data_IF_267950420927
#
_entry.id   IF_267950420927
#
_cell.length_a   1.000
_cell.length_b   1.000
_cell.length_c   1.000
_cell.angle_alpha   90.00
_cell.angle_beta   90.00
_cell.angle_gamma   90.00
#
_symmetry.space_group_name_H-M   'P 1'
#
loop_
_entity.id
_entity.type
_entity.pdbx_description
1 polymer ?
#
# COMPACT_ATOMS: atom_id res chain seq x y z
N UNK A 1 -16.78 -1.61 -8.31
CA UNK A 1 -17.64 -1.38 -7.22
C UNK A 1 -16.49 -0.92 -6.35
N UNK A 2 -17.16 0.11 -5.85
CA UNK A 2 -16.18 0.90 -4.30
C UNK A 2 -17.12 0.14 -3.42
N UNK A 3 -16.19 0.20 -2.14
CA UNK A 3 -16.69 0.02 -0.79
C UNK A 3 -16.34 0.62 -0.08
N UNK A 4 -16.95 1.34 0.80
CA UNK A 4 -16.67 2.35 1.71
C UNK A 4 -16.67 1.66 2.85
N UNK A 5 -15.49 2.10 4.27
CA UNK A 5 -15.30 1.47 4.83
C UNK A 5 -14.85 2.21 6.12
N UNK A 6 -15.31 2.29 7.28
CA UNK A 6 -14.33 2.66 8.34
C UNK A 6 -13.25 1.84 8.70
N UNK A 7 -12.10 2.65 8.68
CA UNK A 7 -10.90 1.83 9.29
C UNK A 7 -10.10 2.23 10.42
N UNK A 8 -9.87 1.17 11.75
CA UNK A 8 -9.30 2.27 12.69
C UNK A 8 -7.61 2.20 12.48
N UNK A 9 -6.95 2.61 13.16
CA UNK A 9 -5.95 3.71 13.50
C UNK A 9 -4.62 1.99 13.11
N UNK A 10 -4.04 2.41 11.86
CA UNK A 10 -3.13 1.20 10.95
C UNK A 10 -1.91 1.20 11.65
N UNK A 11 -1.58 -0.58 12.07
CA UNK A 11 -0.08 -0.62 13.32
C UNK A 11 0.06 -1.19 11.93
N UNK A 12 1.37 -1.19 11.17
CA UNK A 12 2.38 -2.10 10.66
C UNK A 12 3.92 -1.76 10.83
N UNK A 13 4.29 -2.98 10.06
CA UNK A 13 5.99 -3.28 10.20
C UNK A 13 6.63 -3.55 8.45
N UNK A 14 7.40 -2.58 8.55
CA UNK A 14 7.72 -2.58 6.96
C UNK A 14 8.98 -2.37 6.49
N UNK A 15 9.78 -2.17 5.71
CA UNK A 15 10.59 -1.85 4.83
C UNK A 15 10.01 0.00 4.33
N UNK A 16 10.95 1.02 4.76
CA UNK A 16 10.80 2.29 3.74
C UNK A 16 12.01 2.96 3.02
N UNK A 17 11.93 3.29 2.14
CA UNK A 17 13.04 3.90 1.56
C UNK A 17 13.51 5.63 1.61
N UNK A 18 12.69 6.08 3.27
CA UNK A 18 12.75 7.40 3.63
C UNK A 18 13.82 7.27 4.41
N UNK A 19 14.23 6.21 4.69
CA UNK A 19 15.63 5.93 5.99
C UNK A 19 16.99 5.41 5.04
N UNK A 20 16.59 5.21 3.74
CA UNK A 20 17.51 4.68 2.95
C UNK A 20 18.58 5.74 2.67
N UNK A 21 19.70 5.69 2.89
CA UNK A 21 21.22 6.65 2.70
C UNK A 21 20.80 7.52 1.18
N UNK A 22 19.76 7.87 0.91
CA UNK A 22 19.43 9.16 -0.24
C UNK A 22 20.32 8.18 -1.56
N UNK A 23 20.44 6.91 -1.71
CA UNK A 23 20.92 6.43 -3.45
C UNK A 23 19.53 5.75 -3.52
N UNK A 24 18.97 5.99 -4.65
CA UNK A 24 18.04 5.37 -5.39
C UNK A 24 18.35 4.04 -5.99
N UNK A 25 18.02 2.47 -5.17
CA UNK A 25 18.10 1.62 -5.89
C UNK A 25 17.96 1.35 -7.24
N UNK A 26 19.02 0.77 -7.90
CA UNK A 26 18.39 0.37 -9.38
C UNK A 26 17.30 -0.58 -9.82
N UNK A 27 17.42 -1.68 -8.71
CA UNK A 27 16.27 -2.36 -8.50
C UNK A 27 15.18 -2.61 -7.41
N UNK A 28 14.64 -1.71 -7.01
CA UNK A 28 13.55 -1.70 -5.78
C UNK A 28 13.61 -3.10 -5.10
N UNK A 29 12.46 -3.68 -5.83
CA UNK A 29 11.96 -5.24 -5.61
C UNK A 29 13.16 -6.00 -5.71
N UNK A 30 14.54 -6.00 -6.21
CA UNK A 30 15.65 -7.18 -6.20
C UNK A 30 16.51 -6.75 -5.10
N UNK A 31 16.18 -5.79 -4.06
CA UNK A 31 16.61 -5.24 -2.89
C UNK A 31 15.92 -6.02 -2.00
N UNK A 32 14.77 -5.55 -2.13
CA UNK A 32 13.56 -6.05 -1.14
C UNK A 32 13.33 -7.26 -0.67
N UNK A 33 13.21 -8.20 -2.04
CA UNK A 33 13.14 -9.59 -1.70
C UNK A 33 14.52 -10.63 -1.89
N UNK A 34 15.55 -9.64 -2.52
CA UNK A 34 16.51 -10.59 -2.42
C UNK A 34 17.50 -10.22 -1.64
N UNK A 35 18.61 -9.07 -1.12
CA UNK A 35 19.51 -8.50 -0.40
C UNK A 35 18.37 -8.19 1.28
N UNK A 36 18.14 -8.18 1.21
CA UNK A 36 16.65 -7.49 2.46
C UNK A 36 15.83 -8.94 3.00
N UNK A 37 15.63 -9.23 1.95
CA UNK A 37 15.09 -11.07 2.20
C UNK A 37 13.50 -10.72 3.11
N UNK A 38 12.71 -9.60 2.53
CA UNK A 38 11.57 -9.17 3.17
C UNK A 38 10.32 -10.28 3.80
N UNK A 39 10.59 -11.33 3.21
CA UNK A 39 9.59 -12.31 3.28
C UNK A 39 9.95 -13.00 4.64
N UNK A 40 11.49 -13.40 4.77
CA UNK A 40 11.67 -13.88 6.15
C UNK A 40 11.89 -12.94 6.83
N UNK A 41 11.64 -11.84 6.66
CA UNK A 41 11.51 -10.98 8.17
C UNK A 41 9.89 -10.74 8.96
N UNK A 42 9.25 -10.72 7.40
CA UNK A 42 7.92 -10.46 7.61
C UNK A 42 7.41 -12.34 8.84
N UNK A 43 7.65 -13.18 7.88
CA UNK A 43 7.58 -14.03 8.88
C UNK A 43 7.85 -14.35 9.69
N UNK A 44 9.23 -13.30 10.88
CA UNK A 44 9.55 -13.50 11.76
C UNK A 44 8.21 -13.08 13.04
N UNK A 45 7.52 -12.32 12.35
CA UNK A 45 6.51 -11.43 12.98
C UNK A 45 5.34 -12.31 13.12
N UNK A 46 5.25 -12.31 14.50
CA UNK A 46 4.45 -13.30 14.99
C UNK A 46 2.80 -12.47 15.46
N UNK A 47 3.12 -11.43 15.31
CA UNK A 47 1.77 -10.20 15.38
C UNK A 47 1.29 -9.76 14.59
N UNK A 48 0.85 -10.23 13.53
CA UNK A 48 0.45 -10.11 12.38
C UNK A 48 -0.64 -10.39 12.14
N UNK A 49 -1.83 -9.65 11.58
CA UNK A 49 -3.02 -9.65 11.53
C UNK A 49 -3.75 -10.72 11.00
N UNK A 50 -2.68 -10.61 9.56
CA UNK A 50 -3.70 -11.20 8.83
C UNK A 50 -3.37 -12.95 7.89
N UNK A 51 -3.31 -13.52 7.63
CA UNK A 51 -2.96 -14.29 6.69
C UNK A 51 -1.72 -14.47 6.15
N UNK A 52 -0.65 -15.00 5.75
CA UNK A 52 0.63 -14.98 5.09
C UNK A 52 -0.01 -14.74 3.71
N UNK A 53 1.10 -13.99 3.36
CA UNK A 53 0.81 -13.29 1.77
C UNK A 53 0.13 -11.81 1.49
N UNK A 54 -0.52 -11.17 2.51
CA UNK A 54 -0.81 -10.05 1.94
C UNK A 54 -0.08 -9.18 2.53
N UNK A 55 0.62 -8.26 1.73
CA UNK A 55 1.73 -7.09 1.78
C UNK A 55 0.44 -6.13 1.43
N UNK A 56 1.05 -4.95 2.76
CA UNK A 56 1.05 -3.56 1.83
C UNK A 56 1.56 -2.77 1.48
N UNK A 57 1.59 -1.94 0.48
CA UNK A 57 2.40 -1.08 -0.24
C UNK A 57 1.30 0.76 0.01
N UNK A 58 1.93 1.05 1.43
CA UNK A 58 1.85 2.25 1.45
C UNK A 58 2.94 3.27 1.36
N UNK A 59 1.80 4.41 0.96
CA UNK A 59 2.58 5.41 0.16
C UNK A 59 2.05 6.92 1.05
N UNK A 60 3.56 7.57 1.87
CA UNK A 60 3.78 8.17 2.58
C UNK A 60 3.31 9.92 2.47
N UNK A 61 2.88 10.77 3.00
CA UNK A 61 2.79 11.86 3.15
C UNK A 61 2.31 12.48 1.92
N UNK A 62 1.31 12.23 1.10
CA UNK A 62 0.92 12.19 0.14
C UNK A 62 -0.51 13.05 0.13
N UNK A 63 -0.73 14.04 -0.60
CA UNK A 63 -2.35 14.82 -0.62
C UNK A 63 -2.98 14.21 -1.45
N UNK A 64 -2.90 14.06 -2.19
CA UNK A 64 -3.42 13.09 -3.62
C UNK A 64 -3.22 11.62 -3.80
N UNK A 65 -4.03 11.09 -4.18
CA UNK A 65 -3.69 9.65 -4.97
C UNK A 65 -3.09 9.57 -5.72
N UNK A 66 -1.13 8.87 -5.78
CA UNK A 66 -0.65 8.99 -6.79
C UNK A 66 -0.87 8.18 -8.04
N UNK A 67 0.08 8.68 -8.90
CA UNK A 67 0.08 7.57 -10.56
C UNK A 67 1.19 6.47 -9.76
N UNK A 68 0.46 5.45 -10.00
CA UNK A 68 0.74 4.34 -10.10
C UNK A 68 2.06 3.85 -10.86
N UNK A 69 1.85 4.28 -12.21
CA UNK A 69 2.83 3.94 -12.78
C UNK A 69 3.96 5.17 -13.48
N UNK A 70 4.20 5.60 -12.23
CA UNK A 70 5.17 6.77 -12.38
C UNK A 70 6.01 6.83 -11.29
N UNK A 71 7.70 6.75 -11.83
CA UNK A 71 8.46 6.20 -11.22
C UNK A 71 8.56 6.81 -9.73
N UNK A 72 8.16 8.22 -9.51
CA UNK A 72 8.42 8.93 -8.34
C UNK A 72 7.33 8.24 -7.02
N UNK A 73 6.05 7.94 -7.54
CA UNK A 73 5.43 7.00 -6.51
C UNK A 73 5.58 5.58 -5.70
N UNK A 74 7.23 5.11 -6.32
CA UNK A 74 7.56 4.19 -5.51
C UNK A 74 8.63 4.87 -5.12
N UNK A 75 9.48 5.50 -5.74
CA UNK A 75 11.19 5.94 -5.12
C UNK A 75 10.66 6.84 -3.96
N UNK A 76 9.62 7.65 -3.89
CA UNK A 76 9.85 8.53 -2.19
C UNK A 76 8.47 8.20 -1.30
N UNK A 77 9.18 8.09 -0.41
CA UNK A 77 8.06 7.96 0.84
C UNK A 77 7.31 6.41 0.56
N UNK A 78 7.70 5.17 0.04
CA UNK A 78 6.87 4.53 -0.05
C UNK A 78 7.06 3.28 1.30
N UNK A 79 6.47 2.83 1.80
CA UNK A 79 6.61 1.85 2.50
C UNK A 79 5.47 0.26 2.35
N UNK A 80 6.61 -0.74 1.98
CA UNK A 80 6.40 -2.50 2.05
C UNK A 80 6.33 -3.02 3.79
N UNK A 81 4.78 -3.40 3.82
CA UNK A 81 4.66 -3.22 5.51
C UNK A 81 3.44 -4.82 5.33
N UNK A 82 3.69 -5.35 6.41
CA UNK A 82 2.18 -6.35 6.55
C UNK A 82 1.29 -5.23 8.17
N UNK A 83 0.70 -5.64 8.19
CA UNK A 83 -0.56 -4.99 9.48
C UNK A 83 -0.15 -5.90 10.30
N UNK A 84 -0.06 -5.21 11.82
CA UNK A 84 0.24 -5.68 12.92
C UNK A 84 -0.60 -5.33 14.14
N UNK A 85 -1.29 -6.35 14.59
CA UNK A 85 -1.94 -6.25 16.25
C UNK A 85 -1.40 -5.16 17.41
N UNK A 86 0.00 -5.41 17.03
CA UNK A 86 0.66 -4.90 18.16
C UNK A 86 2.48 -4.70 17.95
N UNK A 87 2.75 -3.30 18.45
CA UNK A 87 4.13 -2.98 18.17
C UNK A 87 4.94 -3.51 19.67
N UNK A 88 5.33 -4.81 18.70
CA UNK A 88 6.36 -5.50 19.91
C UNK A 88 7.87 -5.71 19.49
N UNK A 89 7.90 -6.62 17.96
CA UNK A 89 8.85 -6.75 18.07
C UNK A 89 9.36 -6.31 16.65
N UNK A 90 10.55 -5.73 16.44
CA UNK A 90 10.82 -4.92 14.98
C UNK A 90 11.98 -5.84 14.38
N UNK A 91 11.71 -6.85 13.03
CA UNK A 91 12.86 -7.29 12.74
C UNK A 91 14.09 -6.09 12.25
N UNK A 92 15.35 -6.89 12.11
CA UNK A 92 16.54 -5.72 11.63
C UNK A 92 15.86 -5.15 10.48
N UNK A 93 16.27 -3.98 10.00
CA UNK A 93 16.05 -3.25 8.82
C UNK A 93 14.81 -2.74 8.85
N UNK A 94 13.27 -3.42 9.55
CA UNK A 94 12.54 -2.78 9.31
C UNK A 94 12.04 -1.31 10.27
N UNK A 95 10.95 -1.08 10.10
CA UNK A 95 10.20 0.25 10.73
C UNK A 95 9.02 0.06 11.15
N UNK A 96 8.51 0.70 12.34
CA UNK A 96 7.36 0.84 12.35
C UNK A 96 6.51 1.62 12.35
N UNK A 97 5.17 1.52 11.82
CA UNK A 97 4.59 2.88 11.32
C UNK A 97 3.42 3.11 12.12
N UNK A 98 2.49 3.99 12.51
CA UNK A 98 1.21 3.79 12.80
C UNK A 98 0.89 4.98 12.12
N UNK A 99 -0.49 4.84 11.37
CA UNK A 99 -1.52 5.80 10.58
C UNK A 99 -2.98 5.85 11.15
N UNK A 100 -3.53 7.61 11.12
CA UNK A 100 -4.30 7.70 11.60
C UNK A 100 -5.53 6.54 11.35
N UNK A 101 -7.16 6.64 12.13
CA UNK A 101 -8.11 5.88 11.50
C UNK A 101 -8.90 7.00 10.88
N UNK A 102 -9.30 6.22 10.02
CA UNK A 102 -9.47 6.83 8.10
C UNK A 102 -11.04 6.34 7.94
N UNK A 103 -12.14 6.86 7.04
CA UNK A 103 -12.69 6.35 6.33
C UNK A 103 -12.30 6.73 5.06
N UNK A 104 -12.42 4.88 4.31
CA UNK A 104 -11.53 4.56 3.06
C UNK A 104 -12.47 4.36 1.95
N UNK A 105 -12.19 4.83 0.72
CA UNK A 105 -12.63 4.00 -0.58
C UNK A 105 -12.28 3.39 -1.24
N UNK A 106 -12.55 1.81 -1.12
CA UNK A 106 -11.59 0.60 -1.42
C UNK A 106 -11.96 -0.03 -2.97
N UNK A 107 -11.10 0.38 -3.55
CA UNK A 107 -11.03 -0.22 -5.26
C UNK A 107 -10.75 -1.25 -5.56
N UNK A 108 -11.02 -2.61 -6.13
CA UNK A 108 -10.75 -3.81 -6.37
C UNK A 108 -10.64 -3.70 -8.04
N UNK A 109 -8.84 -3.60 -7.89
CA UNK A 109 -7.91 -3.55 -9.02
C UNK A 109 -8.08 -5.34 -9.68
N UNK A 110 -8.57 -5.50 -10.71
CA UNK A 110 -8.33 -7.30 -11.16
C UNK A 110 -8.66 -7.04 -12.52
N UNK A 111 -7.84 -8.62 -13.05
CA UNK A 111 -7.93 -8.44 -14.67
C UNK A 111 -6.32 -8.90 -15.13
N UNK A 112 -5.60 -8.18 -15.59
CA UNK A 112 -4.74 -8.02 -16.40
C UNK A 112 -3.98 -7.39 -15.26
N UNK A 113 -2.69 -7.45 -14.67
CA UNK A 113 -2.02 -6.56 -13.96
C UNK A 113 -2.02 -4.80 -14.17
N UNK A 114 -1.18 -4.49 -14.78
CA UNK A 114 -1.02 -3.19 -15.45
C UNK A 114 -2.17 -2.76 -15.91
N UNK A 115 -3.21 -3.30 -16.53
CA UNK A 115 -4.28 -2.43 -16.92
C UNK A 115 -5.53 -2.30 -16.15
N UNK A 116 -5.54 -3.40 -15.08
CA UNK A 116 -5.88 -3.55 -13.84
C UNK A 116 -5.99 -2.49 -13.01
N UNK A 117 -4.86 -1.74 -12.25
CA UNK A 117 -4.54 -0.63 -12.19
C UNK A 117 -4.51 0.50 -12.51
N UNK A 118 -4.18 0.59 -13.85
CA UNK A 118 -4.67 1.83 -15.05
C UNK A 118 -6.08 1.99 -15.07
N UNK A 119 -7.19 1.04 -15.37
CA UNK A 119 -8.27 1.37 -15.36
C UNK A 119 -8.79 1.54 -13.95
N UNK A 120 -8.43 1.25 -12.47
CA UNK A 120 -9.08 1.16 -11.71
C UNK A 120 -8.80 2.88 -11.25
N UNK A 121 -7.68 3.40 -11.17
CA UNK A 121 -6.80 4.28 -11.24
C UNK A 121 -7.81 5.63 -11.50
N UNK A 122 -7.76 5.18 -13.45
CA UNK A 122 -8.57 6.07 -14.32
C UNK A 122 -10.12 6.55 -13.93
N UNK A 123 -10.84 5.39 -13.05
CA UNK A 123 -11.91 5.53 -12.55
C UNK A 123 -12.16 6.17 -11.44
N UNK A 124 -10.93 5.90 -10.47
CA UNK A 124 -10.83 6.80 -8.94
C UNK A 124 -10.77 8.44 -9.70
N UNK A 125 -9.72 8.91 -9.97
CA UNK A 125 -10.06 10.05 -10.46
C UNK A 125 -10.57 10.79 -11.53
N UNK A 126 -11.33 9.95 -12.74
CA UNK A 126 -11.88 10.88 -13.54
C UNK A 126 -13.45 10.29 -13.17
N UNK A 127 -13.95 9.70 -12.32
CA UNK A 127 -15.31 9.70 -12.51
C UNK A 127 -15.73 9.22 -11.22
N UNK A 128 -14.95 8.13 -10.17
CA UNK A 128 -15.27 8.39 -8.86
C UNK A 128 -15.46 9.30 -7.78
N UNK A 129 -13.84 10.10 -7.91
CA UNK A 129 -13.56 11.35 -6.96
C UNK A 129 -14.37 12.51 -7.31
N UNK A 130 -14.56 13.23 -8.31
CA UNK A 130 -15.11 14.36 -9.01
C UNK A 130 -16.73 14.38 -8.15
N UNK A 131 -17.40 13.02 -8.77
CA UNK A 131 -18.65 12.94 -8.85
C UNK A 131 -19.47 12.37 -7.32
N UNK A 132 -18.17 12.10 -6.39
CA UNK A 132 -18.67 11.79 -5.18
C UNK A 132 -18.79 13.05 -4.60
N UNK A 133 -19.04 12.97 -2.70
CA UNK A 133 -19.36 13.64 -1.57
C UNK A 133 -17.76 13.47 -1.01
N UNK A 134 -16.84 13.45 -1.44
CA UNK A 134 -15.54 12.83 -0.91
C UNK A 134 -14.39 13.63 -1.35
N UNK A 135 -13.30 13.60 -0.85
CA UNK A 135 -12.00 13.89 -1.77
C UNK A 135 -11.00 13.65 -0.57
N UNK A 136 -9.96 13.23 -1.35
CA UNK A 136 -8.92 12.58 -0.30
C UNK A 136 -8.79 13.17 0.53
N UNK A 137 -8.24 12.66 2.07
CA UNK A 137 -8.06 12.90 3.06
C UNK A 137 -6.54 12.60 3.49
N UNK A 138 -5.85 14.33 3.32
CA UNK A 138 -4.58 14.35 3.42
C UNK A 138 -3.93 13.99 4.53
N UNK A 139 -4.45 13.49 5.66
CA UNK A 139 -4.31 12.84 7.21
C UNK A 139 -4.59 11.37 6.90
N UNK A 140 -4.71 10.82 6.09
CA UNK A 140 -4.69 9.56 5.91
C UNK A 140 -3.40 8.90 5.10
N UNK A 141 -3.42 7.82 5.17
CA UNK A 141 -2.43 6.82 3.92
C UNK A 141 -3.03 6.25 3.11
N UNK A 142 -2.78 6.62 1.97
CA UNK A 142 -3.21 6.02 0.38
C UNK A 142 -2.43 4.55 0.17
N UNK A 143 -2.94 3.31 0.44
CA UNK A 143 -2.26 2.00 0.15
C UNK A 143 -3.20 0.94 -0.46
N UNK A 144 -1.97 0.04 -1.16
CA UNK A 144 -2.37 -1.13 -1.95
C UNK A 144 -2.46 -2.20 -1.03
N UNK A 145 -3.59 -3.20 -0.76
CA UNK A 145 -3.62 -4.06 -0.50
C UNK A 145 -3.40 -5.14 -1.25
N UNK A 146 -2.04 -6.30 -1.43
CA UNK A 146 -2.03 -6.97 -2.33
C UNK A 146 -2.73 -8.45 -1.90
N UNK A 147 -2.88 -9.49 -2.66
CA UNK A 147 -3.78 -10.65 -2.62
C UNK A 147 -2.38 -11.61 -2.80
N UNK A 148 -2.84 -13.11 -2.58
CA UNK A 148 -1.60 -13.90 -3.06
C UNK A 148 -2.62 -13.62 -4.70
N UNK A 149 -3.01 -13.39 -4.98
CA UNK A 149 -3.57 -12.94 -6.78
C UNK A 149 -2.59 -11.93 -7.04
N UNK A 150 -1.81 -11.12 -6.67
CA UNK A 150 -1.35 -9.79 -7.08
C UNK A 150 0.28 -10.24 -7.77
N UNK A 151 0.68 -11.30 -8.20
CA UNK A 151 1.79 -11.56 -9.02
C UNK A 151 1.64 -11.01 -10.12
N UNK A 152 2.88 -10.59 -11.00
CA UNK A 152 2.87 -9.68 -12.31
C UNK A 152 2.95 -11.10 -13.61
N UNK A 153 2.71 -12.43 -12.92
CA UNK A 153 2.68 -13.61 -14.16
C UNK A 153 0.94 -13.74 -13.89
N UNK A 154 -0.24 -13.48 -12.71
CA UNK A 154 -1.55 -13.89 -12.76
C UNK A 154 -1.77 -13.49 -13.24
N UNK A 155 -3.04 -14.79 -13.99
CA UNK A 155 -3.99 -14.31 -15.15
C UNK A 155 -5.52 -13.73 -14.42
N UNK A 156 -5.53 -13.78 -13.13
CA UNK A 156 -6.52 -13.53 -12.42
C UNK A 156 -6.10 -12.26 -10.99
N UNK A 157 -5.04 -11.39 -11.57
CA UNK A 157 -4.47 -10.42 -10.92
C UNK A 157 -5.79 -9.59 -10.04
N UNK A 158 -5.70 -9.60 -9.27
CA UNK A 158 -6.37 -8.71 -8.01
C UNK A 158 -5.63 -8.10 -6.47
N UNK A 159 -5.82 -6.87 -6.70
CA UNK A 159 -5.29 -6.04 -5.74
C UNK A 159 -6.42 -4.73 -5.22
N UNK A 160 -6.37 -4.65 -3.61
CA UNK A 160 -7.22 -3.16 -3.41
C UNK A 160 -6.74 -2.14 -3.33
N UNK A 161 -7.64 -0.77 -3.88
CA UNK A 161 -6.83 0.35 -3.34
C UNK A 161 -7.25 1.08 -2.41
N UNK A 162 -6.62 0.90 -1.58
CA UNK A 162 -7.32 1.44 -0.51
C UNK A 162 -7.04 3.45 -0.36
N UNK A 163 -7.97 4.30 -0.82
CA UNK A 163 -8.00 5.17 -0.55
C UNK A 163 -8.89 6.16 0.44
N UNK A 164 -8.31 6.96 1.54
CA UNK A 164 -8.51 7.74 2.61
C UNK A 164 -9.24 8.59 2.00
N UNK A 165 -10.38 9.20 2.72
CA UNK A 165 -11.61 10.09 2.39
C UNK A 165 -12.00 10.86 3.38
N UNK A 166 -12.41 11.98 3.14
CA UNK A 166 -13.18 12.91 4.15
C UNK A 166 -14.17 13.43 3.13
N UNK A 167 -15.10 14.09 3.82
CA UNK A 167 -16.38 14.73 3.03
C UNK A 167 -15.88 16.33 2.51
N UNK A 168 -16.60 16.41 1.56
CA UNK A 168 -15.81 17.93 0.54
C UNK A 168 -16.33 18.35 1.51
#
# INVERSE_FOLDING_TARGET
MVELRDLPELHVIGWTNVNASGEPYPNLWEFVFGELDIDAKFDSITSKVQDSGCYLGLFQNRTSVPRLWEQAAWDHEFLLAVEVKQLDFIPEGLVQKTFPASTYAIFTANGVPHSAFQNTWNHIHNEWLPHSEYKFNPDGVFFIQYTEKSGPNDERFEAHLCVPIVKK
#
